data_IF_950863254756
#
_entry.id   IF_950863254756
#
_cell.length_a   1.000
_cell.length_b   1.000
_cell.length_c   1.000
_cell.angle_alpha   90.00
_cell.angle_beta   90.00
_cell.angle_gamma   90.00
#
_symmetry.space_group_name_H-M   'P 1'
#
loop_
_entity.id
_entity.type
_entity.pdbx_description
1 polymer ?
#
# COMPACT_ATOMS: atom_id res chain seq x y z
N UNK A 1 22.98 -16.25 15.92
CA UNK A 1 21.91 -14.69 15.24
C UNK A 1 20.95 -13.81 16.39
N UNK A 2 21.42 -12.89 16.65
CA UNK A 2 20.13 -12.36 17.34
C UNK A 2 18.94 -12.33 16.70
N UNK A 3 18.18 -12.60 17.05
CA UNK A 3 16.68 -12.58 16.37
C UNK A 3 15.95 -11.57 16.47
N UNK A 4 16.99 -10.66 16.17
CA UNK A 4 16.30 -8.63 16.40
C UNK A 4 14.76 -8.87 15.49
N UNK A 5 14.32 -7.89 15.80
CA UNK A 5 12.72 -7.79 15.19
C UNK A 5 12.56 -7.00 14.01
N UNK A 6 12.24 -7.08 13.06
CA UNK A 6 12.59 -5.84 11.98
C UNK A 6 11.51 -4.60 12.40
N UNK A 7 12.29 -3.61 12.36
CA UNK A 7 12.18 -2.06 12.90
C UNK A 7 11.55 -1.65 12.00
N UNK A 8 9.96 -1.18 11.84
CA UNK A 8 8.86 -0.48 11.24
C UNK A 8 8.72 0.86 11.41
N UNK A 9 9.39 1.66 10.93
CA UNK A 9 8.29 3.07 10.50
C UNK A 9 6.94 3.01 9.56
N UNK A 10 5.88 3.59 10.40
CA UNK A 10 4.64 4.14 9.29
C UNK A 10 4.78 5.42 8.87
N UNK A 11 4.65 5.90 8.11
CA UNK A 11 4.76 7.29 7.43
C UNK A 11 3.53 7.27 7.04
N UNK A 12 2.55 8.14 7.72
CA UNK A 12 0.98 8.57 7.49
C UNK A 12 -0.40 8.08 8.71
N UNK A 13 -0.70 9.04 9.55
CA UNK A 13 -1.50 8.52 10.61
C UNK A 13 -2.56 8.85 10.19
N UNK A 14 -3.68 8.06 9.18
CA UNK A 14 -4.44 8.43 8.52
C UNK A 14 -5.23 7.03 8.98
N UNK A 15 -6.65 6.65 8.87
CA UNK A 15 -7.72 5.76 8.87
C UNK A 15 -7.02 4.16 8.45
N UNK A 16 -6.34 4.57 7.28
CA UNK A 16 -5.46 2.79 7.19
C UNK A 16 -4.92 2.73 7.55
N UNK A 17 -3.54 3.19 8.29
CA UNK A 17 -2.85 3.53 9.28
C UNK A 17 -3.40 2.65 10.30
N UNK A 18 -4.43 3.51 10.88
CA UNK A 18 -4.72 2.86 12.08
C UNK A 18 -5.85 1.37 12.03
N UNK A 19 -6.97 1.04 11.16
CA UNK A 19 -7.48 -0.27 10.62
C UNK A 19 -6.31 -0.91 10.43
N UNK A 20 -5.58 -0.98 9.96
CA UNK A 20 -5.11 -2.39 9.44
C UNK A 20 -3.23 -2.38 9.52
N UNK A 21 -2.90 -1.38 8.87
CA UNK A 21 -1.10 -1.22 9.03
C UNK A 21 -0.58 -1.61 10.55
N UNK A 22 -0.86 -0.75 11.38
CA UNK A 22 -0.16 -0.46 12.21
C UNK A 22 -0.69 -2.06 12.94
N UNK A 23 -1.69 -2.12 13.43
CA UNK A 23 -2.12 -3.61 13.95
C UNK A 23 -1.79 -5.06 13.27
N UNK A 24 -1.63 -4.94 12.12
CA UNK A 24 -1.24 -5.97 11.23
C UNK A 24 0.16 -6.17 11.33
N UNK A 25 0.90 -4.95 11.32
CA UNK A 25 2.53 -5.40 11.91
C UNK A 25 2.96 -5.37 13.68
N UNK A 26 2.11 -5.18 14.32
CA UNK A 26 1.80 -5.03 15.79
C UNK A 26 1.20 -6.91 16.24
N UNK A 27 0.89 -7.63 15.69
CA UNK A 27 0.25 -8.51 15.02
C UNK A 27 1.84 -9.91 14.99
N UNK A 28 2.71 -9.59 14.28
CA UNK A 28 3.35 -10.43 13.66
C UNK A 28 4.65 -10.19 14.90
N UNK A 29 5.40 -11.30 15.48
CA UNK A 29 6.37 -10.89 17.06
C UNK A 29 7.59 -10.55 16.28
N UNK A 30 7.92 -10.81 14.66
CA UNK A 30 8.79 -10.69 14.39
C UNK A 30 8.98 -8.89 13.86
N UNK A 31 8.06 -8.26 14.36
CA UNK A 31 7.91 -6.69 13.79
C UNK A 31 7.96 -6.25 14.91
N UNK A 32 8.21 -4.76 15.04
CA UNK A 32 8.06 -3.64 15.95
C UNK A 32 8.18 -2.50 14.85
N UNK A 33 6.87 -1.92 15.58
CA UNK A 33 6.49 -0.25 15.18
C UNK A 33 6.92 0.68 15.98
N UNK A 34 8.30 1.24 15.64
CA UNK A 34 9.23 2.43 16.03
C UNK A 34 8.69 3.43 15.86
N UNK A 35 7.90 4.10 15.27
CA UNK A 35 8.20 5.27 14.76
C UNK A 35 7.11 5.55 14.32
N UNK A 36 6.22 6.90 14.19
CA UNK A 36 4.84 7.08 13.10
C UNK A 36 5.29 8.69 12.98
N UNK A 37 5.15 8.77 11.73
CA UNK A 37 5.08 9.99 10.78
C UNK A 37 4.07 10.76 10.09
N UNK A 38 3.59 11.83 10.64
CA UNK A 38 1.99 12.75 9.67
C UNK A 38 2.75 13.91 9.84
N UNK A 39 2.71 14.62 8.66
CA UNK A 39 2.72 15.99 8.87
C UNK A 39 2.14 17.04 9.66
N UNK A 40 1.17 16.17 10.47
CA UNK A 40 0.30 16.95 11.31
C UNK A 40 1.16 16.40 12.70
N UNK A 41 2.32 16.69 13.40
CA UNK A 41 3.02 16.31 14.55
C UNK A 41 1.46 15.90 15.76
N UNK A 42 0.84 16.58 15.99
CA UNK A 42 -0.04 16.22 16.82
C UNK A 42 -1.03 14.85 16.42
N UNK A 43 -1.19 14.66 15.39
CA UNK A 43 -2.04 13.50 14.72
C UNK A 43 -0.91 12.35 14.77
N UNK A 44 0.52 12.63 14.70
CA UNK A 44 1.37 11.37 14.81
C UNK A 44 1.25 11.16 16.20
N UNK A 45 1.33 12.29 17.21
CA UNK A 45 1.59 11.96 18.68
C UNK A 45 0.13 11.33 19.22
N UNK A 46 -1.08 11.76 18.91
CA UNK A 46 -1.83 10.55 18.91
C UNK A 46 -2.05 9.11 18.51
N UNK A 47 -1.48 8.97 17.30
CA UNK A 47 -1.18 7.35 16.90
C UNK A 47 0.10 6.86 18.05
N UNK A 48 0.92 7.17 18.59
CA UNK A 48 1.58 6.91 18.72
C UNK A 48 1.16 6.41 20.30
N UNK A 49 0.34 7.82 20.80
CA UNK A 49 -0.10 7.19 22.27
C UNK A 49 -1.28 5.99 22.45
N UNK A 50 -1.96 5.79 21.13
CA UNK A 50 -3.12 5.11 21.24
C UNK A 50 -2.23 3.46 20.47
N UNK A 51 -1.22 3.44 20.06
CA UNK A 51 -0.89 2.10 19.97
C UNK A 51 0.62 1.80 20.66
N UNK A 52 0.88 2.44 21.08
CA UNK A 52 1.86 2.37 22.31
C UNK A 52 3.25 2.48 21.34
N UNK A 53 3.53 2.87 20.21
CA UNK A 53 4.70 3.46 19.25
C UNK A 53 5.71 4.20 20.04
N UNK A 54 6.39 3.69 20.20
CA UNK A 54 8.01 4.75 20.95
C UNK A 54 8.47 6.08 20.58
N UNK A 55 8.22 6.54 19.33
CA UNK A 55 8.42 7.82 18.63
C UNK A 55 7.41 7.91 17.71
N UNK A 56 6.81 9.41 17.33
CA UNK A 56 6.54 10.38 16.75
C UNK A 56 7.31 11.48 16.02
N UNK A 57 6.88 11.89 14.61
CA UNK A 57 7.43 12.60 14.00
C UNK A 57 6.39 14.07 13.13
N UNK A 58 6.68 14.67 12.72
CA UNK A 58 6.31 15.52 11.27
C UNK A 58 7.91 15.03 9.94
N UNK A 59 8.84 14.79 10.39
CA UNK A 59 10.05 14.64 9.63
C UNK A 59 10.12 13.36 8.75
N UNK A 60 9.48 12.93 7.77
CA UNK A 60 9.60 11.27 7.31
C UNK A 60 11.04 11.57 6.72
N UNK A 61 12.08 12.67 5.84
CA UNK A 61 13.22 12.77 5.78
C UNK A 61 14.07 12.03 6.64
N UNK A 62 13.89 12.39 8.12
CA UNK A 62 14.70 12.02 9.17
C UNK A 62 14.56 10.46 9.33
N UNK A 63 13.41 10.20 9.49
CA UNK A 63 12.83 8.85 9.24
C UNK A 63 13.91 7.50 8.42
N UNK A 64 13.62 7.89 7.08
CA UNK A 64 13.82 7.44 6.31
C UNK A 64 15.49 7.21 6.10
N UNK A 65 15.95 8.51 6.55
CA UNK A 65 17.62 8.10 6.53
C UNK A 65 17.80 7.37 8.04
N UNK A 66 17.45 6.89 8.82
CA UNK A 66 17.60 6.46 10.27
C UNK A 66 18.10 4.75 9.63
N UNK A 67 19.53 4.01 10.41
CA UNK A 67 20.00 3.04 10.03
C UNK A 67 19.26 2.37 10.88
N UNK A 68 18.62 2.74 11.56
CA UNK A 68 18.33 1.64 12.88
C UNK A 68 16.37 0.97 12.23
N UNK A 69 15.99 1.62 11.46
CA UNK A 69 14.88 1.09 10.56
C UNK A 69 15.26 0.29 9.64
N UNK A 70 14.41 -0.77 9.18
CA UNK A 70 14.65 -1.74 7.94
C UNK A 70 13.55 -1.55 6.96
N UNK A 71 11.93 -1.19 7.56
CA UNK A 71 11.04 -0.98 6.68
C UNK A 71 10.41 0.55 6.95
N UNK A 72 9.75 0.71 5.80
CA UNK A 72 8.84 1.81 5.51
C UNK A 72 7.81 1.30 5.39
N UNK A 73 6.75 1.70 5.83
CA UNK A 73 5.40 1.65 5.64
C UNK A 73 4.67 3.29 4.87
N UNK A 74 4.11 3.02 3.68
CA UNK A 74 3.87 4.16 3.43
C UNK A 74 2.34 4.00 3.16
N UNK A 75 1.28 5.30 4.26
CA UNK A 75 -0.17 4.77 3.90
C UNK A 75 -0.67 6.17 3.93
N UNK A 76 0.25 7.26 3.45
CA UNK A 76 -0.28 8.56 3.24
C UNK A 76 -1.05 8.49 1.78
N UNK A 77 -1.61 9.94 1.93
CA UNK A 77 -2.24 10.27 0.37
C UNK A 77 -1.02 9.58 -0.92
N UNK A 78 -2.07 9.16 -1.72
CA UNK A 78 -1.78 8.45 -3.51
C UNK A 78 -0.76 9.38 -3.59
N UNK A 79 -1.21 10.69 -3.87
CA UNK A 79 -0.11 11.71 -4.71
C UNK A 79 1.50 12.08 -3.88
N UNK A 80 1.74 11.45 -3.05
CA UNK A 80 3.19 11.58 -2.25
C UNK A 80 3.66 10.11 -1.71
N UNK A 81 3.30 9.12 -2.74
CA UNK A 81 3.56 7.41 -2.64
C UNK A 81 4.90 7.00 -3.20
N UNK A 82 4.92 7.95 -4.51
CA UNK A 82 5.99 7.16 -5.30
C UNK A 82 7.46 8.39 -4.69
N UNK A 83 7.21 9.14 -4.27
CA UNK A 83 8.23 10.56 -3.76
C UNK A 83 9.04 9.57 -2.19
N UNK A 84 8.12 9.21 -1.39
CA UNK A 84 8.44 8.39 0.05
C UNK A 84 9.37 7.16 -0.46
N UNK A 85 7.96 6.35 -1.35
CA UNK A 85 8.90 4.51 -2.55
C UNK A 85 10.13 5.28 -2.79
N UNK A 86 10.59 5.83 -3.50
CA UNK A 86 11.57 6.36 -4.26
C UNK A 86 13.04 6.25 -3.43
N UNK A 87 12.56 7.90 -1.85
CA UNK A 87 13.21 7.80 -1.50
C UNK A 87 13.81 6.61 -0.38
N UNK A 88 12.61 6.21 -0.06
CA UNK A 88 13.51 4.92 1.01
C UNK A 88 14.11 3.61 0.21
N UNK A 89 13.79 3.37 -0.80
CA UNK A 89 14.76 2.48 -2.17
C UNK A 89 15.90 3.30 -2.21
N UNK A 90 16.51 4.47 -2.18
CA UNK A 90 17.69 5.12 -2.27
C UNK A 90 18.51 4.89 -1.13
N UNK A 91 17.62 5.30 0.10
CA UNK A 91 18.00 5.00 1.56
C UNK A 91 18.33 3.34 1.75
N UNK A 92 17.71 2.51 0.81
CA UNK A 92 18.04 1.13 0.98
C UNK A 92 17.18 0.38 2.23
N UNK A 93 16.14 0.72 2.06
CA UNK A 93 14.90 0.35 2.88
C UNK A 93 13.92 -0.41 2.28
N UNK A 94 13.14 -1.73 3.03
CA UNK A 94 11.97 -2.41 2.40
C UNK A 94 11.11 -1.69 2.74
N UNK A 95 10.03 -2.04 1.65
CA UNK A 95 8.62 -1.05 1.48
C UNK A 95 7.62 -1.59 1.63
N UNK A 96 6.47 -1.70 2.27
CA UNK A 96 5.43 -1.63 2.35
C UNK A 96 4.79 -0.32 1.70
N UNK A 97 3.75 -0.36 0.63
CA UNK A 97 3.05 1.06 0.41
C UNK A 97 1.61 0.52 0.15
N UNK A 98 1.03 1.39 0.29
CA UNK A 98 -0.44 1.45 -0.24
C UNK A 98 -0.55 1.69 -1.54
N UNK A 99 -1.81 1.14 -2.36
CA UNK A 99 -1.59 1.75 -3.51
C UNK A 99 -2.63 2.71 -4.06
N UNK A 100 -2.11 3.31 -5.00
CA UNK A 100 -1.17 2.77 -6.60
C UNK A 100 0.35 3.59 -5.76
N UNK A 101 1.61 2.81 -6.17
CA UNK A 101 2.86 3.09 -5.73
C UNK A 101 2.85 4.75 -6.92
N UNK A 102 2.66 4.77 -7.78
CA UNK A 102 2.98 6.14 -8.63
C UNK A 102 1.64 6.12 -9.70
N UNK A 103 1.58 7.59 -10.27
CA UNK A 103 0.77 7.55 -10.85
C UNK A 103 0.20 7.05 -12.72
N UNK A 104 1.69 7.07 -12.71
CA UNK A 104 2.04 6.14 -13.83
C UNK A 104 2.70 4.92 -14.02
N UNK A 105 2.69 4.23 -15.08
CA UNK A 105 3.17 2.87 -14.85
C UNK A 105 5.16 3.04 -15.13
N UNK A 106 5.35 3.86 -15.62
CA UNK A 106 6.98 4.05 -16.00
C UNK A 106 7.55 4.48 -14.64
N UNK A 107 6.73 5.36 -13.96
CA UNK A 107 7.50 5.33 -12.32
C UNK A 107 7.47 4.13 -11.67
N UNK A 108 6.51 3.43 -11.78
CA UNK A 108 6.36 2.21 -10.96
C UNK A 108 7.11 1.44 -11.28
N UNK A 109 7.39 1.15 -12.62
CA UNK A 109 8.85 0.30 -13.50
C UNK A 109 10.32 0.82 -12.95
N UNK A 110 10.31 2.17 -12.76
CA UNK A 110 11.73 2.62 -12.39
C UNK A 110 11.92 2.19 -10.80
N UNK A 111 10.77 2.42 -10.00
CA UNK A 111 10.67 2.23 -8.46
C UNK A 111 11.15 0.35 -8.54
N UNK A 112 10.35 -0.15 -9.11
CA UNK A 112 10.50 -1.69 -9.28
C UNK A 112 12.12 -2.33 -9.61
N UNK A 113 12.58 -1.62 -10.32
CA UNK A 113 14.23 -1.90 -11.20
C UNK A 113 14.94 -1.13 -10.02
N UNK A 114 14.88 -0.12 -9.39
CA UNK A 114 15.36 0.27 -8.25
C UNK A 114 15.43 -0.55 -6.94
N UNK A 115 14.78 -1.27 -6.67
CA UNK A 115 13.80 -1.91 -5.50
C UNK A 115 14.94 -3.14 -5.91
N UNK A 116 15.05 -3.45 -6.94
CA UNK A 116 15.72 -5.13 -7.80
C UNK A 116 17.53 -4.57 -7.12
N UNK A 117 17.36 -3.50 -8.04
CA UNK A 117 19.23 -2.82 -8.22
C UNK A 117 19.64 -2.70 -6.72
N UNK A 118 19.12 -2.64 -5.73
CA UNK A 118 19.08 -2.30 -4.12
C UNK A 118 18.68 -3.30 -3.34
N UNK A 119 18.54 -4.79 -4.23
CA UNK A 119 18.03 -5.88 -3.28
C UNK A 119 17.32 -6.06 -2.22
N UNK A 120 16.02 -5.24 -2.01
CA UNK A 120 15.42 -4.92 -0.73
C UNK A 120 13.88 -5.32 -1.55
N UNK A 121 12.90 -5.73 -0.32
CA UNK A 121 11.59 -6.30 -0.90
C UNK A 121 10.57 -5.44 -1.03
N UNK A 122 9.86 -5.17 -1.45
CA UNK A 122 8.68 -4.20 -1.82
C UNK A 122 7.66 -4.98 -1.91
N UNK A 123 6.46 -4.05 -1.09
CA UNK A 123 4.65 -4.58 -1.14
C UNK A 123 3.78 -3.84 -1.72
N UNK A 124 3.01 -3.88 -2.61
CA UNK A 124 1.57 -3.07 -2.45
C UNK A 124 0.85 -3.23 -2.04
N UNK A 125 0.02 -2.26 -1.36
CA UNK A 125 -1.73 -2.87 -0.60
C UNK A 125 -2.25 -3.45 -1.33
N UNK A 126 -2.29 -4.66 -2.35
CA UNK A 126 -2.95 -5.28 -3.08
C UNK A 126 -3.87 -6.50 -2.53
N UNK A 127 -4.39 -5.83 -1.26
CA UNK A 127 -5.27 -6.69 0.00
C UNK A 127 -6.15 -7.72 -0.23
N UNK A 128 -6.69 -7.52 -1.73
CA UNK A 128 -7.72 -8.50 -2.15
C UNK A 128 -7.37 -9.79 -1.72
N UNK A 129 -6.10 -10.18 -2.74
CA UNK A 129 -5.28 -11.29 -2.83
C UNK A 129 -4.86 -12.24 -1.49
N UNK A 130 -5.19 -11.52 -0.57
CA UNK A 130 -5.19 -12.40 0.89
C UNK A 130 -6.40 -12.48 1.35
N UNK A 131 -7.73 -12.21 0.87
CA UNK A 131 -8.79 -12.56 1.32
C UNK A 131 -8.57 -13.89 1.30
N UNK A 132 -9.19 -15.25 1.97
CA UNK A 132 -9.90 -16.42 2.00
C UNK A 132 -10.36 -17.28 0.65
N UNK A 133 -11.26 -16.35 0.61
CA UNK A 133 -12.25 -16.62 -0.72
C UNK A 133 -11.22 -16.71 -2.29
N UNK A 134 -10.40 -15.61 -1.92
CA UNK A 134 -9.70 -15.32 -3.55
C UNK A 134 -8.45 -16.17 -3.47
N UNK A 135 -7.81 -16.85 -2.17
CA UNK A 135 -6.85 -17.02 -2.64
C UNK A 135 -7.53 -18.97 -2.78
N UNK A 136 -8.12 -19.14 -2.11
CA UNK A 136 -9.03 -20.42 -2.55
C UNK A 136 -9.41 -20.64 -4.39
N UNK A 137 -10.38 -19.56 -4.64
CA UNK A 137 -10.17 -19.43 -5.67
C UNK A 137 -8.95 -19.69 -6.92
N UNK A 138 -8.02 -19.08 -6.00
CA UNK A 138 -6.38 -19.30 -7.15
C UNK A 138 -5.82 -20.88 -7.11
N UNK A 139 -6.29 -21.18 -5.78
CA UNK A 139 -6.06 -22.90 -5.60
C UNK A 139 -6.72 -23.72 -6.72
N UNK A 140 -7.88 -23.05 -6.60
CA UNK A 140 -8.98 -24.08 -7.80
C UNK A 140 -8.25 -24.12 -9.17
N UNK A 141 -8.18 -22.82 -9.39
CA UNK A 141 -7.47 -22.19 -10.51
C UNK A 141 -6.34 -23.40 -10.55
N UNK A 142 -5.43 -22.70 -10.03
CA UNK A 142 -4.08 -24.01 -9.94
C UNK A 142 -4.00 -25.12 -10.59
N UNK A 143 -5.39 -26.00 -9.29
CA UNK A 143 -5.50 -27.34 -9.39
C UNK A 143 -6.11 -27.59 -10.90
N UNK A 144 -7.01 -26.68 -11.66
CA UNK A 144 -7.17 -27.09 -13.21
C UNK A 144 -8.48 -27.28 -13.19
N UNK A 145 -9.95 -26.38 -12.13
CA UNK A 145 -10.95 -26.38 -11.96
C UNK A 145 -11.57 -26.39 -13.31
N UNK A 146 -11.15 -25.15 -13.92
CA UNK A 146 -11.81 -24.38 -14.80
C UNK A 146 -11.22 -25.30 -15.96
N UNK A 147 -10.31 -25.73 -16.26
CA UNK A 147 -9.52 -26.14 -17.20
C UNK A 147 -8.38 -25.22 -17.21
N UNK A 148 -8.37 -24.55 -19.03
CA UNK A 148 -7.53 -23.78 -19.49
C UNK A 148 -8.54 -21.98 -19.78
N UNK A 149 -8.22 -21.33 -18.73
CA UNK A 149 -8.67 -19.96 -18.69
C UNK A 149 -9.11 -19.24 -20.16
N UNK A 150 -9.61 -19.15 -20.40
CA UNK A 150 -9.82 -18.01 -22.31
C UNK A 150 -10.21 -16.14 -21.46
N UNK A 151 -11.18 -16.87 -20.89
CA UNK A 151 -11.92 -15.35 -20.43
C UNK A 151 -11.55 -14.62 -18.86
N UNK A 152 -11.82 -13.59 -18.51
CA UNK A 152 -11.46 -13.06 -17.52
C UNK A 152 -12.40 -11.94 -17.59
N UNK A 153 -13.93 -11.91 -16.74
CA UNK A 153 -14.88 -10.68 -17.20
C UNK A 153 -14.68 -10.51 -14.95
N UNK A 154 -14.36 -9.03 -14.84
CA UNK A 154 -14.53 -8.49 -13.17
C UNK A 154 -15.45 -7.37 -13.45
N UNK A 155 -16.43 -7.33 -12.77
CA UNK A 155 -16.87 -5.76 -12.29
C UNK A 155 -17.11 -5.80 -10.54
N UNK A 156 -16.66 -4.58 -10.60
CA UNK A 156 -16.88 -4.03 -9.64
C UNK A 156 -18.04 -2.89 -9.06
N UNK A 157 -18.97 -3.22 -8.10
CA UNK A 157 -19.91 -2.67 -7.46
C UNK A 157 -20.06 -2.24 -5.83
N UNK A 158 -19.56 -0.75 -5.93
CA UNK A 158 -19.61 -0.29 -4.38
C UNK A 158 -20.44 0.21 -3.85
N UNK A 159 -21.57 0.07 -2.56
CA UNK A 159 -22.71 0.35 -2.31
C UNK A 159 -22.18 1.57 -1.42
N UNK A 160 -20.94 2.21 -1.31
CA UNK A 160 -20.75 3.69 -1.14
C UNK A 160 -20.76 4.56 -1.86
N UNK A 161 -20.94 4.70 -3.17
CA UNK A 161 -21.97 5.66 -3.69
C UNK A 161 -23.49 5.58 -4.03
N UNK A 162 -23.83 4.41 -3.41
CA UNK A 162 -25.44 4.99 -3.22
C UNK A 162 -26.66 5.60 -2.48
N UNK A 163 -25.73 6.52 -1.24
CA UNK A 163 -26.03 7.09 -0.32
C UNK A 163 -26.02 8.79 -1.40
N UNK A 164 -26.64 9.64 -2.05
CA UNK A 164 -26.63 10.54 -2.22
C UNK A 164 -26.80 11.90 -1.18
N UNK A 165 -27.11 11.41 0.10
CA UNK A 165 -27.24 12.44 1.03
C UNK A 165 -25.33 12.11 1.83
N UNK A 166 -24.81 10.79 1.87
CA UNK A 166 -23.54 10.70 2.17
C UNK A 166 -22.72 10.66 0.94
N UNK A 167 -22.69 11.91 0.10
CA UNK A 167 -21.67 11.68 -0.70
C UNK A 167 -20.39 11.24 -0.24
N UNK A 168 -19.57 10.09 -0.63
CA UNK A 168 -18.18 9.92 -0.43
C UNK A 168 -17.39 11.03 -0.97
N UNK A 169 -16.59 11.83 -0.24
CA UNK A 169 -15.87 12.57 -0.46
C UNK A 169 -16.03 13.32 -2.09
N UNK A 170 -16.80 14.35 -1.74
CA UNK A 170 -16.27 15.25 -3.05
C UNK A 170 -15.15 15.54 -2.65
N UNK A 171 -14.18 14.97 -3.71
CA UNK A 171 -13.08 15.58 -3.91
C UNK A 171 -13.33 16.92 -4.55
N UNK A 172 -12.56 17.95 -4.14
CA UNK A 172 -13.06 18.96 -4.75
C UNK A 172 -12.74 19.42 -5.81
N UNK A 173 -12.90 19.29 -6.81
CA UNK A 173 -12.77 19.41 -8.33
C UNK A 173 -11.97 20.54 -8.34
N UNK A 174 -11.69 21.59 -7.59
CA UNK A 174 -11.56 22.70 -7.93
C UNK A 174 -10.04 23.01 -8.01
N UNK A 175 -8.79 22.24 -7.22
CA UNK A 175 -7.60 22.13 -7.03
C UNK A 175 -6.72 21.25 -7.29
N UNK A 176 -6.92 20.63 -8.20
CA UNK A 176 -5.98 19.56 -8.55
C UNK A 176 -6.76 18.36 -9.74
N UNK A 177 -5.98 19.41 -11.28
CA UNK A 177 -6.62 18.14 -12.19
C UNK A 177 -5.93 17.07 -12.44
N UNK A 178 -5.03 16.84 -11.93
CA UNK A 178 -4.34 15.42 -11.19
C UNK A 178 -5.29 14.60 -10.49
N UNK A 179 -5.75 15.75 -9.49
CA UNK A 179 -6.58 14.34 -8.28
C UNK A 179 -7.82 13.77 -9.27
N UNK A 180 -8.31 13.92 -10.44
CA UNK A 180 -9.58 13.85 -11.14
C UNK A 180 -9.35 12.60 -11.64
N UNK A 181 -8.06 12.09 -12.18
CA UNK A 181 -7.50 11.14 -12.99
C UNK A 181 -7.24 10.04 -11.76
N UNK A 182 -7.06 9.96 -10.52
CA UNK A 182 -6.71 8.86 -9.72
C UNK A 182 -8.30 8.19 -8.84
N UNK A 183 -9.38 8.39 -9.05
CA UNK A 183 -10.40 8.40 -8.29
C UNK A 183 -10.95 7.43 -8.22
N UNK A 184 -11.56 6.15 -9.61
CA UNK A 184 -12.43 5.60 -9.41
C UNK A 184 -11.67 4.18 -10.17
N UNK A 185 -10.58 4.20 -11.11
CA UNK A 185 -9.88 3.56 -11.53
C UNK A 185 -8.82 2.92 -10.69
N UNK A 186 -8.36 3.45 -10.32
CA UNK A 186 -6.61 3.34 -9.20
C UNK A 186 -7.50 2.80 -7.71
N UNK A 187 -9.07 3.41 -7.74
CA UNK A 187 -9.18 2.85 -5.93
C UNK A 187 -9.89 1.45 -6.49
N UNK A 188 -10.67 1.33 -7.27
CA UNK A 188 -11.31 0.31 -7.37
C UNK A 188 -11.28 -0.69 -8.61
N UNK A 189 -10.73 -0.07 -9.38
CA UNK A 189 -10.21 -1.10 -10.66
C UNK A 189 -9.32 -1.49 -10.41
N UNK A 190 -8.41 -1.16 -9.83
CA UNK A 190 -6.53 -1.41 -9.96
C UNK A 190 -6.72 -2.88 -8.86
N UNK A 191 -7.17 -2.97 -8.17
CA UNK A 191 -7.60 -4.39 -7.31
C UNK A 191 -8.17 -5.64 -8.33
N UNK A 192 -9.36 -5.18 -8.70
CA UNK A 192 -9.47 -6.50 -9.79
C UNK A 192 -8.99 -6.62 -10.78
N UNK A 193 -7.92 -5.68 -11.28
CA UNK A 193 -7.13 -5.81 -12.61
C UNK A 193 -5.80 -6.72 -12.44
N UNK A 194 -5.66 -6.36 -10.38
CA UNK A 194 -4.71 -7.10 -9.76
C UNK A 194 -5.14 -8.78 -9.68
N UNK A 195 -5.85 -8.71 -9.16
CA UNK A 195 -6.66 -10.16 -9.08
C UNK A 195 -6.93 -11.38 -10.34
N UNK A 196 -7.16 -10.38 -11.53
CA UNK A 196 -7.22 -10.77 -12.78
C UNK A 196 -5.82 -11.42 -13.42
N UNK A 197 -5.03 -10.49 -13.52
CA UNK A 197 -3.75 -11.02 -13.48
C UNK A 197 -2.95 -11.63 -12.50
N UNK A 198 -3.19 -12.00 -11.35
CA UNK A 198 -2.85 -13.14 -10.37
C UNK A 198 -3.44 -14.41 -10.68
N UNK A 199 -5.33 -14.46 -11.68
CA UNK A 199 -5.79 -15.66 -11.56
C UNK A 199 -5.27 -16.22 -12.84
N UNK A 200 -5.07 -15.79 -13.71
CA UNK A 200 -4.89 -16.25 -15.33
C UNK A 200 -3.91 -15.61 -16.09
N UNK A 201 -2.60 -15.28 -15.42
CA UNK A 201 -1.60 -14.81 -15.81
C UNK A 201 -1.49 -13.50 -16.51
N UNK A 202 -0.40 -12.76 -17.15
CA UNK A 202 -0.35 -11.84 -17.92
C UNK A 202 -0.69 -11.72 -19.10
N UNK A 203 -1.25 -10.15 -19.26
CA UNK A 203 -1.96 -9.98 -20.50
C UNK A 203 -0.60 -10.26 -21.82
N UNK A 204 -0.93 -10.54 -22.61
CA UNK A 204 -0.26 -9.84 -23.75
C UNK A 204 -1.21 -8.92 -24.52
N UNK A 205 -0.65 -7.83 -24.55
CA UNK A 205 -1.51 -6.91 -25.44
C UNK A 205 -0.72 -7.01 -26.53
N UNK A 206 -1.41 -7.41 -27.82
CA UNK A 206 -1.06 -7.67 -29.02
C UNK A 206 -1.23 -6.31 -29.99
#
# INVERSE_FOLDING_TARGET
MKNSKLRVAVLGAGRWAEFAHIPGWQRDPRCEVVVICDPLKERADDFAQQFSIPESTSEWQVVIDRSDIDVIDICTPSSTHFELAWKSLEAGKHILCEKPVARNFRDTLRAAELAEAKGVKTKLGFTFRYSPGVQFAREMLDDGFVGTPYIYNAYEQNSQFLDPLNPIRQVKLDSDPAAIQTSSLEGYGAPVIDIGHWWVGGYQLE
#
